data_IF_694835021937
#
_entry.id   IF_694835021937
#
_cell.length_a   1.000
_cell.length_b   1.000
_cell.length_c   1.000
_cell.angle_alpha   90.00
_cell.angle_beta   90.00
_cell.angle_gamma   90.00
#
_symmetry.space_group_name_H-M   'P 1'
#
loop_
_entity.id
_entity.type
_entity.pdbx_description
1 polymer ?
#
# COMPACT_ATOMS: atom_id res chain seq x y z
N UNK A 1 28.81 0.60 -3.58
CA UNK A 1 28.04 -0.07 -4.65
C UNK A 1 26.18 0.27 -3.33
N UNK A 2 25.66 1.01 -4.22
CA UNK A 2 24.64 1.96 -3.76
C UNK A 2 23.19 0.33 -3.89
N UNK A 3 24.08 -0.69 -4.04
CA UNK A 3 22.51 -2.01 -4.05
C UNK A 3 23.53 -2.93 -4.35
N UNK A 4 23.12 -4.12 -4.38
CA UNK A 4 23.48 -5.14 -4.19
C UNK A 4 22.32 -6.91 -3.94
N UNK A 5 22.87 -7.97 -4.55
CA UNK A 5 22.07 -8.82 -4.31
C UNK A 5 21.56 -9.96 -3.14
N UNK A 6 20.67 -10.20 -3.02
CA UNK A 6 20.78 -10.61 -1.69
C UNK A 6 19.37 -11.53 -1.22
N UNK A 7 19.06 -12.64 -0.43
CA UNK A 7 18.13 -13.03 -0.57
C UNK A 7 17.10 -13.07 0.63
N UNK A 8 16.21 -13.00 0.52
CA UNK A 8 14.88 -12.89 1.39
C UNK A 8 13.74 -13.72 1.68
N UNK A 9 14.27 -14.85 2.31
CA UNK A 9 13.24 -16.33 2.53
C UNK A 9 13.56 -17.09 1.87
N UNK A 10 14.72 -17.56 0.93
CA UNK A 10 15.13 -18.26 -0.23
C UNK A 10 14.63 -17.47 -1.68
N UNK A 11 13.85 -16.24 -1.73
CA UNK A 11 13.56 -16.04 -2.71
C UNK A 11 14.76 -14.86 -3.13
N UNK A 12 15.63 -14.60 -4.04
CA UNK A 12 16.80 -13.91 -4.51
C UNK A 12 15.82 -12.61 -4.65
N UNK A 13 16.88 -11.41 -3.88
CA UNK A 13 16.23 -10.26 -3.84
C UNK A 13 17.02 -8.79 -3.85
N UNK A 14 16.89 -7.86 -4.58
CA UNK A 14 17.48 -6.42 -4.11
C UNK A 14 17.90 -5.93 -3.44
N UNK A 15 18.95 -5.18 -2.47
CA UNK A 15 18.90 -4.81 -1.49
C UNK A 15 19.35 -3.13 -2.42
N UNK A 16 18.83 -1.69 -2.14
CA UNK A 16 19.06 -0.91 -2.28
C UNK A 16 19.66 -0.45 -0.89
N UNK A 17 20.76 0.71 -1.18
CA UNK A 17 21.06 1.11 -0.11
C UNK A 17 22.17 2.52 -0.12
N UNK A 18 21.84 3.30 0.79
CA UNK A 18 22.32 4.60 1.22
C UNK A 18 22.85 4.56 2.36
N UNK A 19 23.91 5.64 2.63
CA UNK A 19 24.39 5.73 4.24
C UNK A 19 23.05 5.49 5.36
N UNK A 20 22.00 6.40 4.90
CA UNK A 20 20.87 6.50 5.94
C UNK A 20 19.84 5.22 5.96
N UNK A 21 19.64 4.74 4.44
CA UNK A 21 18.47 3.91 4.08
C UNK A 21 18.61 2.55 3.82
N UNK A 22 17.72 1.68 3.65
CA UNK A 22 17.89 0.39 2.91
C UNK A 22 16.36 0.04 2.28
N UNK A 23 16.64 -0.61 1.45
CA UNK A 23 14.87 -0.75 0.91
C UNK A 23 15.63 -2.55 0.56
N UNK A 24 14.85 -3.21 0.88
CA UNK A 24 14.56 -4.24 -0.05
C UNK A 24 13.69 -4.79 -0.71
N UNK A 25 13.86 -5.72 -2.27
CA UNK A 25 12.73 -5.78 -3.14
C UNK A 25 13.04 -7.15 -3.70
N UNK A 26 12.06 -7.70 -3.45
CA UNK A 26 11.90 -8.81 -4.23
C UNK A 26 11.31 -9.14 -5.25
N UNK A 27 11.48 -9.24 -6.59
CA UNK A 27 11.12 -9.32 -7.93
C UNK A 27 10.06 -10.00 -8.19
N UNK A 28 10.20 -11.88 -7.88
CA UNK A 28 9.82 -13.09 -7.87
C UNK A 28 8.59 -12.76 -7.52
N UNK A 29 8.19 -11.62 -6.60
CA UNK A 29 6.35 -11.93 -5.81
C UNK A 29 6.19 -10.32 -6.03
N UNK A 30 5.56 -10.34 -7.59
CA UNK A 30 4.71 -8.97 -7.86
C UNK A 30 5.78 -7.85 -7.73
N UNK A 31 7.00 -8.01 -7.28
CA UNK A 31 7.68 -7.03 -7.13
C UNK A 31 7.82 -6.24 -5.59
N UNK A 32 7.64 -7.02 -4.54
CA UNK A 32 7.32 -6.47 -3.45
C UNK A 32 7.77 -6.17 -2.49
N UNK A 33 7.85 -5.16 -1.91
CA UNK A 33 9.35 -4.31 -0.92
C UNK A 33 8.70 -5.19 0.07
N UNK A 34 9.95 -5.51 0.85
CA UNK A 34 9.52 -6.35 1.78
C UNK A 34 10.60 -6.08 3.29
N UNK A 35 11.18 -4.76 2.92
CA UNK A 35 11.95 -4.12 4.35
C UNK A 35 12.06 -3.09 4.10
N UNK A 36 12.12 -1.56 4.74
CA UNK A 36 12.32 -0.38 4.82
C UNK A 36 12.87 -0.46 6.02
N UNK A 37 13.77 0.25 6.56
CA UNK A 37 14.88 0.94 7.24
C UNK A 37 15.62 1.50 7.31
N UNK A 38 15.91 2.72 8.19
CA UNK A 38 16.99 3.49 8.45
C UNK A 38 18.08 2.36 8.96
N UNK A 39 19.13 3.03 8.46
CA UNK A 39 20.57 2.11 8.46
C UNK A 39 21.54 2.84 9.96
N UNK A 40 21.40 3.96 9.78
CA UNK A 40 22.15 4.87 10.96
C UNK A 40 20.85 4.56 12.38
N UNK A 41 21.83 4.41 13.53
CA UNK A 41 21.27 4.14 14.48
C UNK A 41 20.87 2.74 14.79
N UNK A 42 21.25 1.96 13.39
CA UNK A 42 20.23 0.58 13.41
C UNK A 42 18.55 0.97 13.97
N UNK A 43 18.01 1.31 12.66
CA UNK A 43 16.63 1.61 13.25
C UNK A 43 15.78 0.62 12.59
N UNK A 44 14.17 1.00 13.12
CA UNK A 44 13.61 -0.29 13.30
C UNK A 44 13.21 -0.86 11.55
N UNK A 45 12.76 -1.94 11.76
CA UNK A 45 11.98 -2.45 10.05
C UNK A 45 10.65 -1.66 9.93
N UNK A 46 10.17 -1.47 9.36
CA UNK A 46 9.04 -0.46 9.22
C UNK A 46 7.57 -1.52 8.86
N UNK A 47 8.42 -2.19 7.88
CA UNK A 47 7.03 -2.98 7.12
C UNK A 47 6.96 -4.68 7.87
N UNK A 48 5.52 -4.46 8.11
CA UNK A 48 5.11 -5.40 8.93
C UNK A 48 5.48 -6.82 7.72
N UNK A 49 5.97 -8.12 8.48
CA UNK A 49 5.94 -9.58 8.02
C UNK A 49 4.79 -10.06 9.53
N UNK A 50 4.12 -10.86 8.19
CA UNK A 50 3.52 -12.45 9.03
C UNK A 50 4.16 -13.21 9.62
N UNK A 51 4.36 -13.75 10.76
CA UNK A 51 4.51 -15.00 11.59
C UNK A 51 3.64 -16.47 11.15
N UNK A 52 3.01 -15.87 10.52
CA UNK A 52 1.58 -17.20 10.29
C UNK A 52 2.02 -17.54 8.61
N UNK A 53 2.17 -16.25 8.03
CA UNK A 53 1.86 -16.46 6.45
C UNK A 53 3.23 -16.56 5.77
N UNK A 54 4.08 -17.30 5.26
CA UNK A 54 5.32 -17.17 4.80
C UNK A 54 5.21 -16.68 3.24
N UNK A 55 6.66 -15.86 2.72
CA UNK A 55 6.71 -15.63 1.45
C UNK A 55 6.28 -16.93 0.65
N UNK A 56 5.43 -16.75 -0.60
CA UNK A 56 4.60 -17.85 -1.69
C UNK A 56 5.74 -16.90 -3.05
N UNK A 57 5.46 -17.77 -4.18
CA UNK A 57 5.37 -17.37 -5.06
C UNK A 57 3.76 -17.21 -5.87
N UNK A 58 3.86 -16.04 -6.27
CA UNK A 58 1.76 -15.64 -5.94
C UNK A 58 1.62 -16.10 -7.17
N UNK A 59 0.18 -16.52 -7.29
CA UNK A 59 -0.94 -17.51 -8.27
C UNK A 59 -1.61 -16.81 -8.33
N UNK A 60 -1.55 -15.75 -9.93
CA UNK A 60 -3.04 -15.43 -10.31
C UNK A 60 -4.41 -16.02 -10.17
N UNK A 61 -5.13 -14.76 -9.59
CA UNK A 61 -6.66 -15.24 -9.07
C UNK A 61 -6.74 -15.86 -7.74
N UNK A 62 -5.58 -16.47 -7.07
CA UNK A 62 -5.43 -17.07 -5.52
C UNK A 62 -5.96 -16.04 -5.07
N UNK A 63 -6.79 -16.58 -3.67
CA UNK A 63 -6.79 -15.51 -2.56
C UNK A 63 -5.45 -15.07 -1.88
N UNK A 64 -5.67 -13.32 -2.32
CA UNK A 64 -4.47 -12.85 -1.41
C UNK A 64 -4.23 -12.87 0.53
N UNK A 65 -5.30 -12.71 0.89
CA UNK A 65 -5.35 -12.83 2.14
C UNK A 65 -5.47 -14.32 2.66
N UNK A 66 -5.41 -15.25 1.94
CA UNK A 66 -5.21 -16.96 2.54
C UNK A 66 -3.15 -17.06 1.76
N UNK A 67 -3.34 -16.34 0.82
CA UNK A 67 -1.87 -16.83 0.35
C UNK A 67 -0.46 -16.14 0.11
N UNK A 68 -1.08 -14.86 0.15
CA UNK A 68 -0.09 -13.59 -0.08
C UNK A 68 0.29 -12.20 1.18
N UNK A 69 -0.76 -12.39 2.18
CA UNK A 69 -0.95 -11.76 2.75
C UNK A 69 0.29 -11.41 4.05
N UNK A 70 1.98 -11.95 3.25
CA UNK A 70 2.84 -12.28 4.03
C UNK A 70 3.64 -10.63 4.70
N UNK A 71 2.71 -9.90 4.32
CA UNK A 71 3.50 -8.60 4.80
C UNK A 71 4.20 -8.10 3.95
N UNK A 72 4.81 -6.67 3.83
CA UNK A 72 5.95 -5.80 2.83
C UNK A 72 5.09 -5.06 2.08
N UNK A 73 4.81 -4.45 1.07
CA UNK A 73 4.55 -3.75 0.47
C UNK A 73 3.92 -4.13 -1.01
N UNK A 74 2.48 -4.38 -1.58
CA UNK A 74 2.20 -5.25 -2.61
C UNK A 74 1.70 -3.90 -3.74
N UNK A 75 1.10 -3.64 -5.05
CA UNK A 75 0.71 -3.18 -5.74
C UNK A 75 -0.50 -3.97 -6.41
N UNK A 76 -2.09 -2.65 -6.06
CA UNK A 76 -3.43 -3.08 -6.45
C UNK A 76 -3.51 -2.44 -7.25
N UNK A 77 -4.00 -3.35 -8.93
CA UNK A 77 -4.48 -2.63 -10.12
C UNK A 77 -5.06 -3.67 -10.50
N UNK A 78 -6.30 -3.45 -11.15
CA UNK A 78 -7.45 -2.38 -11.16
C UNK A 78 -8.29 -2.30 -10.18
N UNK A 79 -8.09 -2.98 -9.27
CA UNK A 79 -9.10 -3.55 -8.25
C UNK A 79 -8.17 -3.80 -6.81
N UNK A 80 -8.53 -3.79 -5.70
CA UNK A 80 -8.02 -4.50 -4.39
C UNK A 80 -9.23 -5.73 -4.28
N UNK A 81 -10.29 -5.02 -3.76
CA UNK A 81 -11.45 -6.49 -3.73
C UNK A 81 -11.47 -6.85 -5.33
N UNK A 82 -11.68 -8.34 -4.86
CA UNK A 82 -12.09 -9.38 -6.54
C UNK A 82 -13.74 -8.38 -6.31
N UNK A 83 -13.57 -7.71 -7.97
CA UNK A 83 -14.48 -7.41 -8.44
C UNK A 83 -15.44 -7.83 -9.82
N UNK A 84 -16.35 -7.94 -10.78
CA UNK A 84 -16.85 -7.45 -11.39
C UNK A 84 -15.96 -6.39 -12.13
N UNK A 85 -15.30 -6.24 -13.50
CA UNK A 85 -15.84 -5.24 -14.21
C UNK A 85 -16.52 -4.65 -14.76
N UNK A 86 -17.03 -2.71 -14.19
CA UNK A 86 -18.25 -2.11 -14.51
C UNK A 86 -18.34 -2.46 -15.74
N UNK A 87 -19.96 -2.38 -16.03
CA UNK A 87 -19.75 -2.27 -18.08
C UNK A 87 -19.60 -3.63 -18.71
N UNK A 88 -18.65 -4.46 -18.27
CA UNK A 88 -18.64 -5.47 -19.10
C UNK A 88 -19.58 -6.63 -19.52
N UNK A 89 -19.76 -7.06 -20.61
CA UNK A 89 -20.47 -8.04 -20.82
C UNK A 89 -20.55 -9.32 -19.78
N UNK A 90 -22.16 -10.31 -19.75
CA UNK A 90 -22.40 -11.04 -19.27
C UNK A 90 -21.18 -12.08 -19.50
N UNK A 91 -20.35 -12.85 -18.32
CA UNK A 91 -19.55 -14.19 -18.46
C UNK A 91 -18.81 -13.62 -18.61
N UNK A 92 -17.91 -12.19 -18.46
CA UNK A 92 -16.63 -11.74 -17.89
C UNK A 92 -16.47 -11.98 -17.16
N UNK A 93 -15.16 -12.75 -16.57
CA UNK A 93 -14.12 -13.04 -15.68
C UNK A 93 -14.05 -12.16 -14.90
N UNK A 94 -14.49 -12.04 -13.77
CA UNK A 94 -14.14 -10.96 -12.33
C UNK A 94 -12.85 -10.77 -12.38
N UNK A 95 -12.07 -9.47 -12.38
CA UNK A 95 -10.91 -9.01 -11.62
C UNK A 95 -10.48 -9.65 -10.60
N UNK A 96 -9.37 -10.23 -10.33
CA UNK A 96 -9.15 -11.17 -8.99
C UNK A 96 -8.81 -10.20 -7.73
N UNK A 97 -8.82 -10.73 -6.38
CA UNK A 97 -8.25 -10.32 -5.16
C UNK A 97 -6.95 -9.71 -5.33
N UNK A 98 -7.00 -8.42 -4.79
CA UNK A 98 -5.97 -7.28 -4.99
C UNK A 98 -4.93 -7.22 -6.23
N UNK A 99 -6.05 -7.47 -7.34
CA UNK A 99 -6.11 -6.74 -9.22
C UNK A 99 -4.67 -8.05 -9.28
N UNK A 100 -3.86 -7.80 -10.87
CA UNK A 100 -3.42 -8.15 -11.02
C UNK A 100 -1.72 -8.22 -10.72
N UNK A 101 -1.62 -7.31 -10.21
CA UNK A 101 0.06 -6.68 -10.00
C UNK A 101 1.17 -6.97 -9.25
N UNK A 102 0.30 -8.05 -8.09
CA UNK A 102 0.42 -8.29 -6.81
C UNK A 102 1.25 -10.19 -7.56
N UNK A 103 0.31 -10.57 -8.05
CA UNK A 103 0.81 -11.78 -9.28
C UNK A 103 1.60 -11.86 -10.12
N UNK A 104 1.92 -10.52 -11.13
CA UNK A 104 2.17 -10.55 -12.29
C UNK A 104 3.43 -10.93 -12.22
N UNK A 105 4.16 -11.38 -13.54
CA UNK A 105 5.52 -11.49 -13.43
C UNK A 105 5.93 -9.95 -14.23
N UNK A 106 7.29 -9.57 -13.38
CA UNK A 106 7.69 -8.10 -13.88
C UNK A 106 8.94 -8.43 -14.61
N UNK A 107 9.22 -7.52 -15.29
CA UNK A 107 10.79 -7.35 -15.69
C UNK A 107 11.32 -6.02 -15.17
N UNK A 108 12.30 -6.28 -14.70
CA UNK A 108 13.32 -5.35 -13.79
C UNK A 108 14.37 -5.12 -14.19
N UNK A 109 14.81 -4.25 -14.00
CA UNK A 109 16.49 -3.32 -14.21
C UNK A 109 17.02 -2.65 -12.98
N UNK A 110 18.20 -2.81 -12.40
CA UNK A 110 18.76 -1.98 -11.13
C UNK A 110 20.19 -1.24 -12.07
N UNK A 111 20.12 -0.14 -11.82
CA UNK A 111 20.80 1.19 -12.20
C UNK A 111 21.31 2.41 -11.43
N UNK A 112 22.57 2.48 -11.68
CA UNK A 112 22.81 4.25 -10.76
C UNK A 112 23.06 5.11 -12.17
N UNK A 113 22.30 6.46 -11.14
CA UNK A 113 22.17 7.68 -11.34
C UNK A 113 22.81 8.85 -10.94
N UNK A 114 23.09 9.80 -10.98
CA UNK A 114 23.12 11.33 -10.38
C UNK A 114 22.22 11.59 -9.32
N UNK A 115 20.69 11.13 -9.35
CA UNK A 115 19.85 11.08 -8.55
C UNK A 115 19.92 9.83 -7.30
N UNK A 116 20.36 8.84 -7.43
CA UNK A 116 20.20 7.87 -6.59
C UNK A 116 20.20 6.75 -7.51
N UNK A 117 19.70 5.99 -7.12
CA UNK A 117 20.15 4.01 -7.30
C UNK A 117 18.31 3.42 -7.60
N UNK A 118 17.93 3.74 -8.38
CA UNK A 118 17.03 3.25 -9.52
C UNK A 118 16.40 1.64 -9.70
N UNK A 119 15.77 0.88 -9.36
CA UNK A 119 15.24 -0.73 -9.49
C UNK A 119 14.28 -0.24 -10.12
N UNK A 120 14.20 -0.34 -11.42
CA UNK A 120 12.50 0.27 -12.27
C UNK A 120 12.28 -1.13 -12.74
N UNK A 121 11.00 -1.34 -12.90
CA UNK A 121 10.87 -2.21 -13.51
C UNK A 121 9.46 -1.84 -14.28
N UNK A 122 8.65 -3.60 -14.82
CA UNK A 122 6.91 -2.92 -15.88
C UNK A 122 6.58 -4.54 -15.68
N UNK A 123 5.17 -4.21 -15.73
CA UNK A 123 4.37 -5.19 -16.08
C UNK A 123 3.18 -5.29 -16.90
N UNK A 124 2.30 -6.39 -17.46
CA UNK A 124 1.21 -6.11 -18.53
C UNK A 124 0.14 -6.64 -17.54
N UNK A 125 -1.29 -6.33 -18.02
CA UNK A 125 -2.20 -6.61 -17.17
C UNK A 125 -2.19 -7.64 -18.21
N UNK A 126 -3.41 -8.66 -17.82
CA UNK A 126 -3.98 -10.03 -18.42
C UNK A 126 -5.35 -9.76 -18.60
N UNK A 127 -6.05 -8.91 -17.59
CA UNK A 127 -7.57 -9.03 -18.03
C UNK A 127 -8.24 -7.54 -18.77
N UNK A 128 -7.19 -6.74 -17.66
CA UNK A 128 -7.17 -5.05 -19.06
C UNK A 128 -5.89 -4.78 -20.01
N UNK A 129 -6.06 -4.39 -20.96
CA UNK A 129 -5.40 -4.07 -21.83
C UNK A 129 -4.39 -3.15 -21.25
N UNK A 130 -3.24 -3.12 -20.64
CA UNK A 130 -2.07 -1.90 -19.79
C UNK A 130 -0.99 -2.45 -19.91
N UNK A 131 -0.32 -1.33 -19.62
CA UNK A 131 1.20 -1.25 -19.12
C UNK A 131 1.50 -0.85 -18.10
N UNK A 132 1.74 -1.48 -16.66
CA UNK A 132 2.10 -0.73 -15.78
C UNK A 132 3.57 -0.63 -15.30
N UNK A 133 4.08 0.44 -15.41
CA UNK A 133 5.87 0.59 -14.40
C UNK A 133 5.96 1.18 -13.12
N UNK A 134 6.65 0.72 -12.47
CA UNK A 134 7.30 1.21 -11.57
C UNK A 134 8.34 1.58 -11.19
N UNK A 135 9.08 2.46 -10.52
CA UNK A 135 10.33 2.61 -10.71
C UNK A 135 10.55 2.85 -8.73
N UNK A 136 11.28 2.41 -8.05
CA UNK A 136 11.98 2.32 -6.75
C UNK A 136 12.98 3.10 -6.98
N UNK A 137 13.39 4.70 -6.29
CA UNK A 137 14.37 5.48 -5.97
C UNK A 137 15.04 5.66 -5.32
N UNK A 138 16.07 4.94 -4.43
CA UNK A 138 16.74 5.69 -3.48
C UNK A 138 17.39 6.54 -3.39
N UNK A 139 17.06 7.74 -2.56
CA UNK A 139 18.12 8.90 -2.76
C UNK A 139 19.74 8.83 -2.22
N UNK A 140 20.48 9.35 -2.87
CA UNK A 140 21.63 8.76 -2.51
C UNK A 140 21.96 9.42 -1.17
N UNK A 141 21.74 10.37 -0.61
CA UNK A 141 21.89 11.46 0.54
C UNK A 141 21.29 11.04 1.57
N UNK A 142 19.76 11.95 1.32
CA UNK A 142 18.80 11.55 2.38
C UNK A 142 18.23 10.19 2.41
N UNK A 143 17.33 10.26 3.90
CA UNK A 143 16.32 9.09 4.24
C UNK A 143 15.11 8.78 3.47
N UNK A 144 15.35 9.09 2.45
CA UNK A 144 14.33 8.98 1.23
C UNK A 144 14.35 8.12 0.20
N UNK A 145 13.14 7.66 -0.24
CA UNK A 145 12.78 6.44 -1.31
C UNK A 145 11.35 7.38 -1.74
N UNK A 146 11.74 7.31 -2.87
CA UNK A 146 10.40 7.96 -4.36
C UNK A 146 9.90 6.52 -5.14
N UNK A 147 9.04 5.73 -5.22
CA UNK A 147 8.23 5.30 -5.50
C UNK A 147 7.55 5.99 -6.76
N UNK A 148 7.67 6.22 -8.26
CA UNK A 148 7.26 6.73 -9.20
C UNK A 148 6.83 5.66 -10.13
N UNK A 149 5.43 5.87 -10.61
CA UNK A 149 4.14 5.02 -11.07
C UNK A 149 3.80 5.78 -12.49
N UNK A 150 3.48 4.73 -13.55
CA UNK A 150 2.89 5.18 -14.84
C UNK A 150 2.03 4.10 -15.27
N UNK A 151 0.87 4.74 -15.90
CA UNK A 151 0.08 3.45 -16.14
C UNK A 151 -0.25 3.80 -17.79
N UNK A 152 -0.27 2.84 -19.01
CA UNK A 152 -0.79 2.89 -20.24
C UNK A 152 -1.62 1.99 -20.59
N UNK A 153 -3.43 3.06 -20.86
CA UNK A 153 -4.25 1.97 -22.02
C UNK A 153 -3.55 1.19 -23.54
N UNK A 154 -3.01 0.07 -23.32
CA UNK A 154 -2.79 -0.05 -24.48
C UNK A 154 -3.88 -0.58 -25.51
N UNK A 155 -5.24 -0.44 -24.78
CA UNK A 155 -5.96 -1.26 -25.87
C UNK A 155 -6.67 0.01 -26.74
N UNK A 156 -8.13 -0.26 -27.05
CA UNK A 156 -8.54 0.75 -27.67
C UNK A 156 -10.16 1.05 -27.35
N UNK A 157 -10.52 0.52 -26.11
CA UNK A 157 -11.65 0.81 -25.12
C UNK A 157 -11.07 1.75 -23.94
N UNK A 158 -11.62 2.58 -23.19
CA UNK A 158 -11.60 3.01 -22.15
C UNK A 158 -11.94 1.66 -21.10
N UNK A 159 -11.36 2.10 -19.90
CA UNK A 159 -12.07 0.62 -18.67
C UNK A 159 -11.65 2.14 -17.61
N UNK A 160 -12.22 1.31 -16.47
CA UNK A 160 -12.48 2.04 -15.11
C UNK A 160 -11.34 1.63 -14.24
N UNK A 161 -10.61 2.26 -13.14
CA UNK A 161 -9.70 1.73 -12.48
C UNK A 161 -9.80 2.29 -10.95
N UNK A 162 -9.36 1.80 -9.85
CA UNK A 162 -8.49 1.89 -8.76
C UNK A 162 -7.29 1.52 -8.41
N UNK A 163 -6.17 2.66 -8.00
CA UNK A 163 -5.17 1.82 -7.49
C UNK A 163 -4.46 1.99 -6.00
N UNK A 164 -4.28 1.03 -5.51
CA UNK A 164 -3.62 1.71 -4.22
C UNK A 164 -1.87 0.88 -3.80
N UNK A 165 -1.35 1.31 -3.52
CA UNK A 165 -0.07 1.08 -3.12
C UNK A 165 0.01 -0.08 -2.18
N UNK A 166 -0.59 -0.46 -1.09
CA UNK A 166 -0.69 -1.56 -0.41
C UNK A 166 0.11 -1.87 0.74
N UNK A 167 1.11 -1.00 1.10
CA UNK A 167 1.84 -1.09 2.36
C UNK A 167 1.32 -1.43 3.92
N UNK A 168 2.24 -2.80 4.34
CA UNK A 168 1.30 -3.16 5.67
C UNK A 168 3.21 -2.83 6.54
N UNK A 169 2.50 -1.81 7.44
CA UNK A 169 3.31 -1.37 8.51
C UNK A 169 3.40 -2.21 9.69
N UNK A 170 4.52 -2.40 10.46
CA UNK A 170 4.76 -2.78 11.46
C UNK A 170 3.82 -2.12 12.94
N UNK A 171 3.52 -2.27 13.11
CA UNK A 171 2.65 -1.31 14.38
C UNK A 171 2.68 -1.97 15.65
N UNK A 172 2.74 -1.14 16.80
CA UNK A 172 2.03 -1.69 18.05
C UNK A 172 1.32 -1.03 19.04
N UNK A 173 1.15 -1.28 20.02
CA UNK A 173 0.33 -0.45 21.22
C UNK A 173 1.29 0.63 21.25
N UNK A 174 0.81 2.16 21.37
CA UNK A 174 1.37 3.50 21.48
C UNK A 174 1.93 4.21 20.00
N UNK A 175 2.08 3.17 19.09
CA UNK A 175 2.17 3.41 17.54
C UNK A 175 1.15 4.83 17.40
N UNK A 176 1.81 6.06 16.80
CA UNK A 176 0.87 7.13 16.62
C UNK A 176 0.84 7.20 14.89
N UNK A 177 -0.77 7.23 14.55
CA UNK A 177 -1.03 7.78 12.99
C UNK A 177 -1.53 8.95 12.87
N UNK A 178 -1.14 9.74 12.09
CA UNK A 178 -1.42 10.84 11.82
C UNK A 178 -1.13 11.61 10.24
N UNK A 179 -2.83 11.99 9.97
CA UNK A 179 -3.22 12.53 9.17
C UNK A 179 -3.80 13.52 8.94
N UNK A 180 -2.97 14.90 8.83
CA UNK A 180 -3.03 16.19 9.13
C UNK A 180 -3.96 16.84 8.88
N UNK A 181 -4.68 16.01 7.38
CA UNK A 181 -5.88 17.13 6.78
C UNK A 181 -7.10 16.15 6.95
N UNK A 182 -6.96 15.21 7.67
CA UNK A 182 -8.06 14.52 7.43
C UNK A 182 -9.28 14.79 8.92
N UNK A 183 -10.71 14.68 8.37
CA UNK A 183 -11.49 15.17 9.51
C UNK A 183 -12.37 14.36 9.44
N UNK A 184 -12.82 13.57 8.16
CA UNK A 184 -13.65 12.81 8.61
C UNK A 184 -13.24 11.11 7.18
N UNK A 185 -13.94 10.02 8.02
CA UNK A 185 -13.43 8.82 7.04
C UNK A 185 -14.50 8.15 6.78
N UNK A 186 -15.13 7.49 5.92
CA UNK A 186 -15.58 6.63 5.48
C UNK A 186 -15.37 4.67 5.78
N UNK A 187 -16.36 4.03 6.48
CA UNK A 187 -16.09 2.91 6.46
C UNK A 187 -16.43 1.52 5.57
N UNK A 188 -15.61 1.14 4.99
CA UNK A 188 -15.84 -0.40 4.09
C UNK A 188 -15.87 -1.60 4.79
N UNK A 189 -14.96 -2.04 5.97
CA UNK A 189 -15.05 -3.26 7.23
C UNK A 189 -14.48 -2.88 8.38
N UNK A 190 -15.80 -3.76 9.00
CA UNK A 190 -16.26 -3.56 10.34
C UNK A 190 -16.09 -4.97 11.04
N UNK A 191 -14.68 -5.15 11.85
CA UNK A 191 -14.73 -6.74 13.17
C UNK A 191 -14.35 -6.31 14.06
N UNK A 192 -15.51 -6.74 15.14
CA UNK A 192 -15.19 -6.56 16.83
C UNK A 192 -15.47 -5.55 17.42
N UNK A 193 -16.52 -4.65 16.23
CA UNK A 193 -17.37 -3.15 17.24
C UNK A 193 -18.39 -3.14 16.82
N UNK A 194 -19.70 -3.03 17.56
CA UNK A 194 -20.96 -2.69 17.50
C UNK A 194 -21.03 -1.13 17.33
N UNK A 195 -20.58 -0.34 17.73
CA UNK A 195 -20.62 0.93 17.54
C UNK A 195 -20.39 1.47 16.14
N UNK A 196 -20.05 0.75 15.41
CA UNK A 196 -19.62 1.24 13.77
C UNK A 196 -20.02 -0.37 12.84
N UNK A 197 -20.39 0.54 11.70
CA UNK A 197 -20.93 -0.92 10.44
C UNK A 197 -20.68 0.04 9.10
N UNK A 198 -20.51 -0.87 8.13
CA UNK A 198 -19.99 -0.53 6.96
C UNK A 198 -21.01 0.49 6.22
N UNK A 199 -19.87 1.19 5.29
CA UNK A 199 -20.80 2.80 5.22
C UNK A 199 -20.88 3.88 5.91
N UNK A 200 -20.60 3.68 7.54
CA UNK A 200 -20.46 4.87 7.82
C UNK A 200 -19.70 6.08 7.72
N UNK A 201 -19.69 7.07 8.10
CA UNK A 201 -18.73 8.25 7.83
C UNK A 201 -19.00 8.88 8.96
N UNK A 202 -17.80 9.12 9.79
CA UNK A 202 -17.17 9.18 11.35
C UNK A 202 -16.34 10.33 11.42
N UNK A 203 -16.13 10.93 12.46
CA UNK A 203 -14.84 12.30 12.78
C UNK A 203 -13.34 10.78 12.68
N UNK A 204 -12.62 11.53 12.47
CA UNK A 204 -10.79 10.96 12.27
C UNK A 204 -10.44 11.99 13.44
N UNK A 205 -9.61 11.35 14.08
CA UNK A 205 -9.52 9.83 14.63
C UNK A 205 -10.41 9.87 15.66
N UNK A 206 -11.39 10.87 15.94
CA UNK A 206 -11.80 10.41 17.60
C UNK A 206 -13.09 9.31 17.30
N UNK A 207 -14.02 9.40 16.60
CA UNK A 207 -14.76 8.34 16.31
C UNK A 207 -13.59 6.80 16.35
N UNK A 208 -12.83 6.63 15.85
CA UNK A 208 -11.93 5.48 15.80
C UNK A 208 -11.26 5.43 16.86
N UNK A 209 -10.51 6.55 17.61
CA UNK A 209 -9.68 6.27 18.52
C UNK A 209 -9.92 7.37 19.46
N UNK A 210 -9.73 7.53 21.17
CA UNK A 210 -10.54 8.79 21.55
C UNK A 210 -8.87 9.74 21.96
N UNK A 211 -8.02 9.97 20.63
CA UNK A 211 -7.56 11.62 20.72
C UNK A 211 -8.15 12.37 19.92
N UNK A 212 -7.71 13.51 20.12
CA UNK A 212 -8.58 14.86 19.13
C UNK A 212 -7.70 14.87 18.19
N UNK A 213 -6.44 14.82 17.55
CA UNK A 213 -5.66 14.88 16.29
C UNK A 213 -4.90 13.69 15.95
N UNK A 214 -4.82 12.78 16.15
CA UNK A 214 -3.93 11.87 16.37
C UNK A 214 -4.71 10.20 16.75
N UNK A 215 -4.61 8.93 15.84
CA UNK A 215 -4.85 7.88 15.89
C UNK A 215 -3.13 6.98 16.63
N UNK A 216 -3.90 6.74 18.12
CA UNK A 216 -3.09 5.53 19.10
C UNK A 216 -3.35 4.62 18.84
N UNK A 217 -2.47 3.96 18.62
CA UNK A 217 -2.91 1.82 18.58
C UNK A 217 -3.02 1.79 20.06
N UNK A 218 -4.04 0.56 20.27
CA UNK A 218 -4.79 0.72 21.93
C UNK A 218 -3.55 -0.45 22.23
N UNK A 219 -3.15 -0.71 23.70
CA UNK A 219 -3.02 -2.14 24.21
C UNK A 219 -3.48 -3.13 23.70
N UNK A 220 -5.11 -3.21 24.14
CA UNK A 220 -6.13 -4.18 23.72
C UNK A 220 -7.18 -3.39 22.86
N UNK A 221 -7.06 -3.51 21.79
CA UNK A 221 -8.41 -3.50 20.95
C UNK A 221 -9.32 -4.92 20.69
N UNK A 222 -8.76 -5.84 20.07
CA UNK A 222 -9.36 -6.92 19.65
C UNK A 222 -10.46 -6.25 18.75
N UNK A 223 -10.36 -5.45 17.59
CA UNK A 223 -11.21 -5.05 16.45
C UNK A 223 -10.23 -4.44 15.49
N UNK A 224 -10.80 -4.63 14.02
CA UNK A 224 -10.14 -4.17 12.62
C UNK A 224 -11.18 -3.56 12.18
N UNK A 225 -11.01 -2.27 11.24
CA UNK A 225 -11.49 -1.83 10.38
C UNK A 225 -10.34 -1.42 9.18
N UNK A 226 -11.72 -1.52 8.02
CA UNK A 226 -10.96 -0.95 6.83
C UNK A 226 -12.38 0.48 6.58
N UNK A 227 -11.36 1.83 6.10
CA UNK A 227 -12.03 3.12 6.31
C UNK A 227 -11.46 3.49 4.84
N UNK A 228 -11.43 4.45 4.48
CA UNK A 228 -10.83 5.90 3.70
C UNK A 228 -11.26 7.40 3.73
N UNK A 229 -10.38 8.50 2.94
CA UNK A 229 -10.29 9.10 3.19
C UNK A 229 -10.03 9.77 2.25
N UNK A 230 -10.10 11.29 1.83
CA UNK A 230 -8.98 12.10 0.94
C UNK A 230 -8.40 12.85 1.94
N UNK A 231 -6.93 12.48 1.00
CA UNK A 231 -5.75 12.84 1.55
C UNK A 231 -5.28 14.24 2.34
N UNK A 232 -6.56 14.95 2.08
CA UNK A 232 -7.01 16.53 1.80
C UNK A 232 -5.51 17.13 1.16
N UNK A 233 -5.12 18.62 1.18
CA UNK A 233 -4.07 19.35 1.01
C UNK A 233 -2.87 19.07 1.14
N UNK A 234 -2.77 18.74 2.55
CA UNK A 234 -1.44 18.37 2.78
C UNK A 234 -0.68 16.86 2.04
N UNK A 235 -1.57 15.95 1.62
CA UNK A 235 -0.90 14.63 1.06
C UNK A 235 -0.31 14.11 1.89
N UNK A 236 -0.40 14.13 3.00
CA UNK A 236 0.69 14.19 4.62
C UNK A 236 0.05 12.66 4.92
N UNK A 237 0.78 11.61 5.56
CA UNK A 237 0.48 10.38 6.12
C UNK A 237 1.80 10.02 7.03
N UNK A 238 1.63 9.88 8.32
CA UNK A 238 2.95 9.69 9.17
C UNK A 238 2.72 8.56 10.29
N UNK A 239 3.29 8.03 10.78
CA UNK A 239 3.80 6.90 11.70
C UNK A 239 5.20 6.97 12.01
N UNK A 240 4.76 7.05 13.73
CA UNK A 240 5.53 7.58 14.85
C UNK A 240 5.38 5.93 15.89
N UNK A 241 7.20 5.87 16.01
CA UNK A 241 7.36 4.78 17.10
C UNK A 241 7.28 5.09 18.20
N UNK A 242 6.83 4.47 19.46
CA UNK A 242 6.42 4.91 20.81
C UNK A 242 7.99 4.53 21.29
N UNK A 243 8.65 3.95 20.82
CA UNK A 243 9.75 3.28 22.01
C UNK A 243 10.97 4.26 21.72
N UNK A 244 10.96 4.79 19.98
CA UNK A 244 12.47 5.18 19.70
C UNK A 244 11.77 6.49 19.22
N UNK A 245 10.80 6.87 19.06
CA UNK A 245 10.37 8.15 18.34
C UNK A 245 10.62 8.26 17.16
N UNK A 246 11.10 7.16 16.38
CA UNK A 246 11.70 7.01 14.83
C UNK A 246 10.00 7.49 14.15
N UNK A 247 10.39 8.46 13.06
CA UNK A 247 9.23 8.87 12.16
C UNK A 247 8.67 8.01 10.84
N UNK A 248 8.62 7.40 10.03
CA UNK A 248 7.92 7.21 8.72
C UNK A 248 7.01 8.48 8.30
N UNK A 249 7.01 9.12 6.93
CA UNK A 249 6.22 10.01 6.60
C UNK A 249 5.85 9.24 5.67
N UNK A 250 4.99 9.62 4.88
CA UNK A 250 4.35 9.08 2.74
C UNK A 250 3.98 10.63 2.79
N UNK A 251 3.81 10.88 1.42
CA UNK A 251 3.76 12.04 1.15
C UNK A 251 3.61 11.76 -0.43
N UNK A 252 2.24 12.22 -0.66
CA UNK A 252 1.73 12.55 -2.05
C UNK A 252 1.03 13.54 -2.42
N UNK A 253 1.03 13.89 -4.06
CA UNK A 253 0.47 15.24 -4.48
C UNK A 253 -1.43 14.52 -4.19
N UNK A 254 -1.76 15.22 -3.40
CA UNK A 254 -3.07 15.19 -3.96
C UNK A 254 -4.78 15.37 -4.49
N UNK A 255 -3.64 15.92 -5.94
CA UNK A 255 -4.49 15.97 -7.05
C UNK A 255 -4.46 14.70 -8.26
N UNK A 256 -2.98 13.85 -7.90
CA UNK A 256 -2.66 12.61 -8.39
C UNK A 256 -2.72 11.64 -7.18
N UNK A 257 -2.81 11.22 -6.41
CA UNK A 257 -3.39 10.54 -5.39
C UNK A 257 -4.03 10.74 -4.02
N UNK A 258 -5.33 11.11 -4.75
CA UNK A 258 -6.56 12.01 -3.52
C UNK A 258 -7.14 11.41 -2.78
N UNK A 259 -7.05 9.69 -2.66
CA UNK A 259 -7.56 8.93 -1.29
C UNK A 259 -6.27 8.42 -0.65
N UNK A 260 -6.41 8.25 0.64
CA UNK A 260 -6.11 7.20 1.41
C UNK A 260 -7.16 5.81 2.25
N UNK A 261 -6.35 4.41 1.58
CA UNK A 261 -7.01 3.53 2.43
C UNK A 261 -7.07 3.23 3.96
N UNK A 262 -7.08 2.44 4.68
CA UNK A 262 -6.34 2.51 6.07
C UNK A 262 -7.31 1.17 6.31
N UNK A 263 -6.24 0.16 6.24
CA UNK A 263 -6.94 -1.01 7.64
C UNK A 263 -6.00 -1.15 8.97
N UNK A 264 -7.11 -1.00 9.53
CA UNK A 264 -6.16 -0.99 11.02
C UNK A 264 -6.80 -2.06 11.90
N UNK A 265 -5.66 -2.98 12.17
CA UNK A 265 -6.02 -4.11 12.85
C UNK A 265 -5.43 -4.36 14.40
N UNK A 266 -5.85 -3.98 15.14
CA UNK A 266 -5.93 -3.99 16.48
C UNK A 266 -6.11 -5.19 17.14
N UNK A 267 -5.53 -6.42 16.56
CA UNK A 267 -5.85 -8.09 16.84
C UNK A 267 -7.08 -8.22 17.11
N UNK A 268 -8.05 -7.68 16.04
CA UNK A 268 -9.38 -8.19 16.08
C UNK A 268 -9.78 -9.04 14.86
N UNK A 269 -8.60 -9.58 13.82
CA UNK A 269 -8.48 -9.81 12.36
C UNK A 269 -7.57 -10.73 12.43
N UNK A 270 -7.67 -11.92 11.34
CA UNK A 270 -6.58 -12.85 10.58
C UNK A 270 -7.97 -13.39 9.77
N UNK A 271 -6.69 -14.11 8.46
CA UNK A 271 -7.40 -15.16 8.03
C UNK A 271 -7.68 -16.36 9.08
N UNK A 272 -8.90 -16.97 8.00
CA UNK A 272 -9.42 -18.67 9.04
C UNK A 272 -8.20 -19.02 9.48
N UNK A 273 -8.05 -19.66 10.53
CA UNK A 273 -7.13 -20.60 11.51
C UNK A 273 -5.64 -20.21 11.95
N UNK A 274 -6.14 -18.84 11.24
CA UNK A 274 -4.81 -17.77 12.09
C UNK A 274 -4.95 -17.21 13.47
N UNK A 275 -4.31 -16.44 13.86
CA UNK A 275 -4.32 -15.71 15.42
C UNK A 275 -4.19 -14.42 15.11
N UNK A 276 -4.92 -13.86 15.33
CA UNK A 276 -4.70 -12.38 15.10
C UNK A 276 -4.20 -11.50 15.66
N UNK A 277 -3.34 -10.38 14.74
CA UNK A 277 -2.41 -9.80 15.14
C UNK A 277 -2.29 -8.17 14.73
N UNK A 278 -1.14 -6.93 15.29
CA UNK A 278 -1.16 -5.93 14.66
C UNK A 278 -0.90 -5.65 13.60
N UNK A 279 -1.12 -5.05 12.91
CA UNK A 279 -0.63 -4.52 11.06
C UNK A 279 -1.77 -3.34 10.91
N UNK A 280 -0.79 -2.21 9.99
CA UNK A 280 -1.39 -1.43 9.48
C UNK A 280 -1.14 -1.16 8.04
N UNK A 281 -2.28 -1.48 7.11
CA UNK A 281 -1.78 -0.97 5.76
C UNK A 281 -2.19 0.48 5.65
N UNK A 282 -1.35 1.35 4.75
CA UNK A 282 -1.67 2.86 5.06
C UNK A 282 -1.39 3.24 3.43
N UNK A 283 -2.46 3.25 3.18
CA UNK A 283 -2.58 3.16 1.66
C UNK A 283 -2.64 4.19 1.05
N UNK A 284 -1.97 5.18 0.55
CA UNK A 284 -2.16 5.96 -0.97
C UNK A 284 -2.92 5.46 -1.92
N UNK A 285 -4.07 5.97 -2.52
CA UNK A 285 -4.69 5.30 -3.57
C UNK A 285 -5.45 6.47 -4.63
N UNK A 286 -5.62 5.82 -5.75
CA UNK A 286 -6.53 6.17 -6.97
C UNK A 286 -7.93 5.89 -6.86
N UNK A 287 -9.05 6.37 -6.03
CA UNK A 287 -10.59 5.15 -5.93
C UNK A 287 -10.59 4.75 -4.64
N UNK A 288 -11.64 5.04 -4.36
CA UNK A 288 -11.99 4.12 -3.20
C UNK A 288 -13.19 3.85 -3.52
N UNK A 289 -13.71 2.67 -2.69
CA UNK A 289 -13.73 1.62 -1.87
C UNK A 289 -12.86 0.57 -2.66
N UNK A 290 -12.28 -0.48 -1.97
CA UNK A 290 -11.71 -1.87 -2.26
C UNK A 290 -11.76 -2.38 -3.81
N UNK A 291 -13.13 -2.39 -3.78
CA UNK A 291 -13.77 -3.03 -4.94
C UNK A 291 -14.57 -2.22 -5.80
N UNK A 292 -13.67 -2.35 -7.24
CA UNK A 292 -13.98 -1.58 -8.32
C UNK A 292 -15.00 -0.95 -9.07
N UNK A 293 -16.26 -2.29 -8.58
CA UNK A 293 -17.66 -2.04 -8.85
C UNK A 293 -18.43 -1.04 -7.91
N UNK A 294 -18.37 -0.88 -6.69
CA UNK A 294 -18.73 -0.46 -5.69
C UNK A 294 -17.42 1.36 -5.94
N UNK A 295 -16.48 1.45 -6.18
CA UNK A 295 -15.89 2.51 -6.44
C UNK A 295 -16.79 3.13 -7.63
N UNK A 296 -16.77 3.03 -8.71
CA UNK A 296 -17.57 3.05 -9.91
C UNK A 296 -19.15 3.56 -9.68
N UNK A 297 -20.30 2.53 -9.00
CA UNK A 297 -21.19 2.72 -9.09
C UNK A 297 -21.62 3.18 -8.01
N UNK A 298 -21.43 3.23 -6.27
CA UNK A 298 -21.37 3.50 -5.24
C UNK A 298 -20.92 4.66 -4.65
N UNK A 299 -19.55 4.59 -4.69
CA UNK A 299 -18.62 5.62 -4.25
C UNK A 299 -18.28 7.12 -5.02
N UNK A 300 -18.55 6.33 -6.44
CA UNK A 300 -18.08 7.38 -7.78
C UNK A 300 -16.88 8.03 -7.62
N UNK A 301 -15.89 6.96 -6.86
CA UNK A 301 -14.41 7.45 -6.84
C UNK A 301 -13.03 6.84 -7.66
N UNK A 302 -13.69 5.61 -8.77
CA UNK A 302 -13.07 4.91 -9.28
C UNK A 302 -12.89 6.08 -10.48
N UNK A 303 -11.46 6.03 -11.47
CA UNK A 303 -11.01 6.62 -12.34
C UNK A 303 -11.16 5.93 -13.32
N UNK A 304 -11.29 6.57 -14.87
CA UNK A 304 -11.33 5.83 -15.95
C UNK A 304 -9.66 6.84 -17.00
N UNK A 305 -9.21 5.27 -17.21
CA UNK A 305 -8.28 5.42 -18.50
C UNK A 305 -8.60 4.87 -19.96
N UNK A 306 -8.79 6.44 -20.43
CA UNK A 306 -8.62 6.11 -22.29
C UNK A 306 -7.99 5.51 -23.17
N UNK A 307 -8.43 5.53 -23.93
CA UNK A 307 -7.23 4.60 -25.32
C UNK A 307 -6.10 5.34 -25.57
N UNK A 308 -5.25 4.97 -25.06
CA UNK A 308 -3.60 5.55 -25.28
C UNK A 308 -3.24 6.86 -24.23
N UNK A 309 -4.18 6.96 -23.08
CA UNK A 309 -3.83 7.74 -22.08
C UNK A 309 -3.40 6.78 -21.34
N UNK A 310 -2.15 8.11 -21.08
CA UNK A 310 -1.37 7.49 -19.87
C UNK A 310 -1.22 8.21 -18.78
N UNK A 311 -1.09 7.76 -17.34
CA UNK A 311 -1.18 8.76 -16.09
C UNK A 311 0.16 8.57 -15.58
N UNK A 312 0.55 9.06 -14.74
CA UNK A 312 1.51 8.98 -13.86
C UNK A 312 1.19 9.76 -12.67
N UNK A 313 1.89 9.13 -11.26
CA UNK A 313 2.15 10.00 -10.02
C UNK A 313 3.45 9.13 -9.42
N UNK A 314 3.10 9.63 -7.81
CA UNK A 314 4.17 9.36 -7.20
C UNK A 314 3.53 9.31 -5.71
N UNK A 315 4.71 8.23 -4.89
CA UNK A 315 4.95 8.35 -3.65
C UNK A 315 6.10 8.68 -3.20
N UNK A 316 6.34 9.85 -2.14
CA UNK A 316 7.35 9.59 -1.34
C UNK A 316 7.14 9.03 -0.13
N UNK A 317 8.58 8.49 0.19
CA UNK A 317 8.70 7.63 1.68
C UNK A 317 9.89 8.54 2.25
N UNK A 318 9.51 8.93 3.65
CA UNK A 318 10.97 9.74 4.39
C UNK A 318 11.16 8.87 5.60
N UNK A 319 12.15 8.75 6.29
CA UNK A 319 12.47 9.01 7.39
C UNK A 319 13.37 9.79 8.19
N UNK A 320 12.05 11.18 8.68
CA UNK A 320 12.70 12.04 9.03
C UNK A 320 13.92 12.07 10.45
N UNK A 321 15.03 12.61 11.04
CA UNK A 321 15.37 12.69 12.01
C UNK A 321 14.16 12.94 13.41
N UNK A 322 14.72 12.73 13.89
CA UNK A 322 13.65 13.00 15.54
C UNK A 322 13.84 14.53 15.50
N UNK A 323 12.74 15.34 15.65
CA UNK A 323 12.49 16.40 16.09
C UNK A 323 13.26 16.58 17.65
N UNK A 324 14.99 16.71 18.08
CA UNK A 324 15.67 17.46 19.01
C UNK A 324 14.94 18.31 20.04
#
# INVERSE_FOLDING_TARGET
MSYHQTTVSNFPAVSLRSPELEVVVIPAIGMKLSHLRRLRGRGREWLWQSDQIPLALPRAGASYVETADSGGWDECFPTVGPSPIPGAPPGTPHLPDHGELWSAQWTSSVYEHAEGTTLAASARGVMLPYEFYREVVLDPVEPVVRLRYRVLNTGDAPFPYIWSSHPLFNVRPGTVLTLPSVSQVKLDAVHGRDDLSRGDVVSWPGAIGAGPDQFVFPADGAWAVKLFADVGPSGRMSLTDPLRGERLEMVVDSAEVPQVGLWINCRGWAPPGRRPYYNLALEPCIGAPDRLEDAVLEWHAAQTLRPGEERRWQVEVRLPEEAG
#
